data_IF_664380499021
#
_entry.id   IF_664380499021
#
_cell.length_a   1.000
_cell.length_b   1.000
_cell.length_c   1.000
_cell.angle_alpha   90.00
_cell.angle_beta   90.00
_cell.angle_gamma   90.00
#
_symmetry.space_group_name_H-M   'P 1'
#
loop_
_entity.id
_entity.type
_entity.pdbx_description
1 polymer ?
#
# COMPACT_ATOMS: atom_id res chain seq x y z
N UNK A 1 -54.06 23.88 57.40
CA UNK A 1 -55.23 23.11 58.42
C UNK A 1 -54.64 23.14 59.78
N UNK A 2 -55.11 23.27 60.66
CA UNK A 2 -54.38 22.92 62.01
C UNK A 2 -55.12 22.04 62.72
N UNK A 3 -54.58 21.14 62.79
CA UNK A 3 -54.88 19.77 63.87
C UNK A 3 -55.33 20.49 64.88
N UNK A 4 -56.61 20.61 65.61
CA UNK A 4 -56.90 21.05 67.00
C UNK A 4 -57.04 19.75 67.43
N UNK A 5 -56.88 19.71 69.07
CA UNK A 5 -56.70 18.87 69.97
C UNK A 5 -57.76 19.04 71.36
N UNK A 6 -58.48 17.94 71.22
CA UNK A 6 -59.24 18.05 72.78
C UNK A 6 -58.73 18.90 73.96
N UNK A 7 -59.36 19.85 74.35
CA UNK A 7 -58.90 20.13 75.87
C UNK A 7 -59.30 19.42 77.01
N UNK A 8 -58.95 18.95 77.97
CA UNK A 8 -59.01 18.26 79.19
C UNK A 8 -58.51 19.02 79.94
N UNK A 9 -59.25 18.83 81.69
CA UNK A 9 -58.96 19.69 82.56
C UNK A 9 -57.57 20.34 82.80
N UNK A 10 -56.38 19.79 82.54
CA UNK A 10 -54.83 19.75 82.46
C UNK A 10 -54.27 20.43 81.40
N UNK A 11 -54.63 20.07 80.21
CA UNK A 11 -54.13 20.67 78.74
C UNK A 11 -55.10 19.57 77.36
N UNK A 12 -54.01 19.75 76.46
CA UNK A 12 -54.80 18.86 75.47
C UNK A 12 -54.84 17.08 75.97
N UNK A 13 -55.86 17.17 74.75
CA UNK A 13 -55.68 15.44 74.94
C UNK A 13 -54.38 14.33 74.60
N UNK A 14 -54.18 13.90 75.39
CA UNK A 14 -53.19 13.08 75.34
C UNK A 14 -52.84 12.24 74.11
N UNK A 15 -53.35 11.40 74.19
CA UNK A 15 -53.69 10.31 73.23
C UNK A 15 -54.23 10.77 71.87
N UNK A 16 -54.62 12.04 71.45
CA UNK A 16 -54.51 12.53 70.24
C UNK A 16 -53.12 13.11 69.86
N UNK A 17 -52.54 14.00 71.01
CA UNK A 17 -51.30 14.27 70.83
C UNK A 17 -50.19 13.22 70.56
N UNK A 18 -49.91 12.14 71.05
CA UNK A 18 -49.45 11.26 71.29
C UNK A 18 -49.53 9.99 69.82
N UNK A 19 -50.49 10.06 69.28
CA UNK A 19 -50.83 9.44 67.85
C UNK A 19 -50.23 10.41 66.89
N UNK A 20 -50.56 11.30 66.75
CA UNK A 20 -50.10 12.86 65.72
C UNK A 20 -48.60 12.70 65.87
N UNK A 21 -48.24 12.81 67.07
CA UNK A 21 -46.03 12.18 67.23
C UNK A 21 -46.27 10.84 66.46
N UNK A 22 -47.31 9.96 66.44
CA UNK A 22 -46.46 8.90 65.97
C UNK A 22 -46.39 8.84 64.56
N UNK A 23 -47.50 9.25 63.96
CA UNK A 23 -48.07 9.47 62.42
C UNK A 23 -46.74 10.38 62.02
N UNK A 24 -46.26 11.63 62.60
CA UNK A 24 -45.66 12.35 62.41
C UNK A 24 -44.05 11.57 62.60
N UNK A 25 -43.54 10.42 63.39
CA UNK A 25 -42.37 10.16 62.96
C UNK A 25 -42.13 9.29 62.41
N UNK A 26 -43.75 8.41 62.09
CA UNK A 26 -43.59 7.17 60.89
C UNK A 26 -43.46 8.48 59.68
N UNK A 27 -43.84 9.24 59.29
CA UNK A 27 -43.52 10.14 58.08
C UNK A 27 -41.98 10.69 57.89
N UNK A 28 -41.68 11.11 58.98
CA UNK A 28 -39.92 11.17 59.31
C UNK A 28 -39.16 10.09 58.76
N UNK A 29 -39.59 8.98 59.15
CA UNK A 29 -38.92 7.60 59.17
C UNK A 29 -38.88 7.52 57.12
N UNK A 30 -40.29 7.68 56.80
CA UNK A 30 -40.44 7.20 55.74
C UNK A 30 -39.42 7.97 54.72
N UNK A 31 -39.51 9.32 55.26
CA UNK A 31 -38.88 10.84 54.46
C UNK A 31 -37.58 10.29 54.45
N UNK A 32 -36.91 9.85 55.18
CA UNK A 32 -35.38 9.85 55.65
C UNK A 32 -35.24 8.66 54.85
N UNK A 33 -35.58 7.87 54.96
CA UNK A 33 -35.18 6.65 53.83
C UNK A 33 -35.64 6.41 52.80
N UNK A 34 -36.39 7.12 52.12
CA UNK A 34 -36.69 8.17 51.10
C UNK A 34 -35.35 8.85 50.13
N UNK A 35 -35.00 9.61 51.17
CA UNK A 35 -33.88 10.64 50.65
C UNK A 35 -32.81 9.97 51.34
N UNK A 36 -32.17 9.15 51.71
CA UNK A 36 -31.25 8.64 51.42
C UNK A 36 -31.00 7.49 50.05
N UNK A 37 -31.77 7.45 49.78
CA UNK A 37 -32.57 5.91 48.67
C UNK A 37 -31.84 7.04 47.70
N UNK A 38 -32.63 7.91 47.57
CA UNK A 38 -32.55 9.19 46.45
C UNK A 38 -30.85 9.81 46.36
N UNK A 39 -30.26 10.16 47.73
CA UNK A 39 -28.52 10.32 47.67
C UNK A 39 -28.16 9.36 47.05
N UNK A 40 -28.31 8.73 47.92
CA UNK A 40 -27.39 6.84 47.26
C UNK A 40 -27.73 6.58 45.40
N UNK A 41 -28.86 6.91 44.95
CA UNK A 41 -28.92 6.93 43.55
C UNK A 41 -28.59 7.86 42.93
N UNK A 42 -28.30 9.32 43.49
CA UNK A 42 -27.63 10.28 42.84
C UNK A 42 -26.50 10.26 42.88
N UNK A 43 -25.80 9.22 43.83
CA UNK A 43 -24.08 8.45 43.63
C UNK A 43 -23.48 7.90 42.86
N UNK A 44 -25.12 6.81 42.79
CA UNK A 44 -24.09 5.92 41.66
C UNK A 44 -24.67 6.70 40.46
N UNK A 45 -25.47 7.16 39.34
CA UNK A 45 -25.81 7.72 38.89
C UNK A 45 -24.54 8.85 38.17
N UNK A 46 -23.74 9.64 39.12
CA UNK A 46 -22.64 10.69 38.76
C UNK A 46 -21.68 9.65 38.87
N UNK A 47 -21.44 8.38 39.03
CA UNK A 47 -20.37 7.48 39.31
C UNK A 47 -20.54 6.84 37.81
N UNK A 48 -21.72 6.37 37.31
CA UNK A 48 -22.35 5.90 36.09
C UNK A 48 -21.55 7.09 34.49
N UNK A 49 -22.11 8.22 34.85
CA UNK A 49 -21.49 9.24 34.39
C UNK A 49 -19.98 10.24 34.18
N UNK A 50 -19.37 9.74 35.68
CA UNK A 50 -18.01 10.00 35.07
C UNK A 50 -17.19 8.78 34.23
N UNK A 51 -17.77 7.23 34.45
CA UNK A 51 -17.43 6.43 33.73
C UNK A 51 -17.51 6.43 32.23
N UNK A 52 -18.73 6.82 32.07
CA UNK A 52 -19.41 7.15 30.60
C UNK A 52 -18.22 8.05 29.56
N UNK A 53 -18.04 9.12 31.02
CA UNK A 53 -17.28 10.16 29.92
C UNK A 53 -16.17 9.63 29.46
N UNK A 54 -15.21 9.55 30.53
CA UNK A 54 -14.20 8.76 30.54
C UNK A 54 -13.98 7.81 29.41
N UNK A 55 -15.00 6.50 29.11
CA UNK A 55 -15.11 5.86 28.10
C UNK A 55 -14.95 6.36 26.94
N UNK A 56 -15.64 7.45 26.81
CA UNK A 56 -16.06 8.12 25.49
C UNK A 56 -15.30 9.48 24.74
N UNK A 57 -14.06 9.99 25.40
CA UNK A 57 -13.12 10.53 25.10
C UNK A 57 -11.88 9.90 24.55
N UNK A 58 -12.00 8.60 25.16
CA UNK A 58 -10.87 7.64 24.23
C UNK A 58 -10.96 6.92 23.01
N UNK A 59 -11.90 6.76 22.46
CA UNK A 59 -12.93 5.91 21.10
C UNK A 59 -12.54 7.37 20.52
N UNK A 60 -12.37 8.93 20.42
CA UNK A 60 -12.61 9.27 19.29
C UNK A 60 -11.48 9.97 19.46
N UNK A 61 -10.28 10.14 20.31
CA UNK A 61 -9.01 10.21 19.96
C UNK A 61 -8.38 9.36 19.51
N UNK A 62 -8.51 8.06 19.50
CA UNK A 62 -7.89 6.61 18.80
C UNK A 62 -8.53 6.48 17.33
N UNK A 63 -9.62 7.31 17.09
CA UNK A 63 -10.04 6.91 15.63
C UNK A 63 -9.37 8.14 14.60
N UNK A 64 -9.15 9.07 15.89
CA UNK A 64 -8.38 10.46 14.95
C UNK A 64 -6.96 9.70 14.64
N UNK A 65 -6.09 9.27 15.67
CA UNK A 65 -4.79 8.95 15.25
C UNK A 65 -4.47 8.14 14.30
N UNK A 66 -5.82 6.83 14.11
CA UNK A 66 -6.25 6.41 13.03
C UNK A 66 -6.32 6.99 11.78
N UNK A 67 -7.59 7.93 11.40
CA UNK A 67 -7.20 8.25 10.27
C UNK A 67 -6.11 9.42 9.64
N UNK A 68 -5.57 10.08 10.80
CA UNK A 68 -4.22 10.40 10.78
C UNK A 68 -2.90 9.79 10.29
N UNK A 69 -3.05 8.33 10.86
CA UNK A 69 -2.21 7.40 10.12
C UNK A 69 -2.33 7.04 9.05
N UNK A 70 -3.71 6.82 8.82
CA UNK A 70 -4.00 6.39 7.64
C UNK A 70 -3.71 7.26 6.02
N UNK A 71 -4.25 8.53 6.44
CA UNK A 71 -4.06 9.71 5.58
C UNK A 71 -2.56 9.85 4.80
N UNK A 72 -1.19 9.32 6.62
CA UNK A 72 0.41 9.31 5.92
C UNK A 72 0.36 8.11 5.28
N UNK A 73 -0.03 7.37 5.18
CA UNK A 73 0.06 6.63 4.70
C UNK A 73 -0.68 6.01 3.17
N UNK A 74 -1.27 7.04 2.71
CA UNK A 74 -1.95 7.02 1.43
C UNK A 74 -0.78 7.80 0.60
N UNK A 75 -0.47 9.23 1.31
CA UNK A 75 0.50 9.87 0.98
C UNK A 75 1.79 9.29 0.54
N UNK A 76 2.11 8.29 1.63
CA UNK A 76 3.79 7.67 1.42
C UNK A 76 3.50 6.55 0.26
N UNK A 77 2.18 6.25 0.77
CA UNK A 77 1.96 4.85 -0.87
C UNK A 77 2.16 5.89 -1.76
N UNK A 78 1.49 6.83 -2.67
CA UNK A 78 1.41 7.79 -3.64
C UNK A 78 2.76 7.71 -3.89
N UNK A 79 3.81 8.40 -2.87
CA UNK A 79 5.50 9.10 -3.38
C UNK A 79 5.92 7.84 -3.86
N UNK A 80 5.90 6.60 -2.91
CA UNK A 80 6.98 4.99 -3.62
C UNK A 80 6.25 5.02 -4.73
N UNK A 81 4.36 5.21 -5.39
CA UNK A 81 4.00 4.47 -6.88
C UNK A 81 4.75 5.60 -7.74
N UNK A 82 4.56 7.18 -7.23
CA UNK A 82 5.28 8.08 -8.78
C UNK A 82 6.38 7.78 -8.87
N UNK A 83 7.77 6.92 -7.41
CA UNK A 83 8.54 6.93 -7.74
C UNK A 83 9.39 5.85 -8.24
N UNK A 84 8.43 4.49 -8.19
CA UNK A 84 8.34 3.05 -8.51
C UNK A 84 8.13 3.53 -10.43
N UNK A 85 7.42 4.57 -10.72
CA UNK A 85 6.86 4.59 -12.10
C UNK A 85 8.03 5.69 -12.96
N UNK A 86 8.73 6.90 -12.14
CA UNK A 86 9.90 7.38 -12.69
C UNK A 86 10.86 6.88 -12.99
N UNK A 87 11.13 5.34 -11.41
CA UNK A 87 12.27 4.97 -12.40
C UNK A 87 12.27 3.70 -13.37
N UNK A 88 11.30 3.56 -13.29
CA UNK A 88 10.90 2.39 -14.41
C UNK A 88 10.57 3.13 -16.10
N UNK A 89 9.91 4.54 -15.69
CA UNK A 89 10.29 5.35 -17.06
C UNK A 89 11.66 5.03 -17.98
N UNK A 90 12.59 5.88 -16.64
CA UNK A 90 14.19 6.32 -16.80
C UNK A 90 14.29 4.67 -17.50
N UNK A 91 14.30 3.27 -16.73
CA UNK A 91 14.88 2.19 -17.20
C UNK A 91 14.59 1.90 -18.38
N UNK A 92 13.42 2.05 -18.56
CA UNK A 92 12.68 2.25 -20.30
C UNK A 92 13.43 2.71 -21.35
N UNK A 93 13.82 3.87 -20.79
CA UNK A 93 14.50 5.47 -21.74
C UNK A 93 15.96 4.62 -21.97
N UNK A 94 16.60 4.16 -21.10
CA UNK A 94 17.73 3.86 -21.41
C UNK A 94 18.03 2.28 -22.14
N UNK A 95 17.26 1.46 -21.65
CA UNK A 95 16.85 0.14 -22.79
C UNK A 95 16.56 0.57 -24.30
N UNK A 96 15.76 1.44 -24.55
CA UNK A 96 15.78 2.17 -25.84
C UNK A 96 17.07 2.58 -26.33
N UNK A 97 17.64 3.50 -25.68
CA UNK A 97 18.56 4.21 -26.24
C UNK A 97 19.97 2.87 -26.46
N UNK A 98 19.93 2.18 -25.86
CA UNK A 98 21.00 1.05 -25.56
C UNK A 98 20.82 0.24 -27.04
N UNK A 99 19.54 -0.18 -27.00
CA UNK A 99 18.64 -0.92 -28.29
C UNK A 99 19.18 -0.50 -29.58
N UNK A 100 19.16 0.78 -29.61
CA UNK A 100 19.31 1.87 -30.72
C UNK A 100 21.28 1.71 -30.78
N UNK A 101 21.21 2.28 -29.52
CA UNK A 101 22.74 2.22 -29.89
C UNK A 101 23.42 1.03 -30.45
N UNK A 102 22.98 0.27 -30.02
CA UNK A 102 23.64 -1.38 -30.32
C UNK A 102 23.51 -1.93 -32.30
N UNK A 103 21.78 -1.59 -32.51
CA UNK A 103 21.04 -1.57 -33.73
C UNK A 103 22.37 -0.94 -34.46
N UNK A 104 22.75 0.66 -34.36
CA UNK A 104 23.47 1.15 -35.14
C UNK A 104 24.82 0.86 -35.55
N UNK A 105 25.48 0.23 -34.00
CA UNK A 105 26.51 -0.38 -33.98
C UNK A 105 26.66 -1.51 -35.10
N UNK A 106 25.77 -2.57 -35.48
CA UNK A 106 25.67 -3.65 -35.78
C UNK A 106 25.58 -3.29 -37.15
N UNK A 107 24.60 -2.61 -37.54
CA UNK A 107 24.83 -1.87 -38.84
C UNK A 107 25.95 -1.25 -39.48
N UNK A 108 26.83 -0.33 -39.05
CA UNK A 108 28.57 0.03 -39.40
C UNK A 108 29.16 -1.64 -39.61
N UNK A 109 29.15 -2.38 -38.83
CA UNK A 109 29.98 -3.77 -38.82
C UNK A 109 28.79 -4.88 -40.47
N UNK A 110 27.78 -4.24 -40.72
CA UNK A 110 27.27 -5.24 -41.76
C UNK A 110 27.93 -4.22 -43.19
N UNK A 111 28.14 -3.43 -42.61
CA UNK A 111 28.58 -2.17 -43.82
C UNK A 111 29.91 -2.50 -43.92
N UNK A 112 30.41 -2.59 -42.90
CA UNK A 112 32.19 -2.89 -43.31
C UNK A 112 32.54 -4.27 -43.52
N UNK A 113 31.30 -5.69 -43.04
CA UNK A 113 31.66 -6.60 -43.63
C UNK A 113 31.06 -6.78 -44.97
N UNK A 114 30.16 -6.01 -45.61
CA UNK A 114 30.14 -6.03 -46.96
C UNK A 114 30.97 -5.33 -48.06
N UNK A 115 31.86 -4.45 -47.36
CA UNK A 115 33.05 -4.07 -48.55
C UNK A 115 34.44 -5.13 -48.56
N UNK A 116 34.42 -5.50 -47.13
CA UNK A 116 35.72 -6.51 -47.00
C UNK A 116 34.98 -7.82 -48.24
N UNK A 117 33.98 -8.07 -47.84
CA UNK A 117 33.40 -9.11 -48.90
C UNK A 117 33.51 -9.07 -50.58
N UNK A 118 33.01 -7.22 -50.74
CA UNK A 118 32.99 -7.21 -52.38
C UNK A 118 34.78 -7.27 -52.15
N UNK A 119 35.85 -6.89 -51.74
CA UNK A 119 37.04 -6.68 -51.92
C UNK A 119 37.76 -8.18 -52.12
N UNK A 120 36.79 -9.11 -51.32
CA UNK A 120 37.30 -10.34 -51.42
C UNK A 120 36.97 -11.13 -52.87
N UNK A 121 35.63 -11.24 -53.30
CA UNK A 121 34.78 -11.33 -54.51
C UNK A 121 36.11 -11.04 -55.31
N UNK A 122 36.24 -9.42 -55.60
CA UNK A 122 37.28 -8.94 -56.31
C UNK A 122 38.55 -9.48 -56.88
N UNK A 123 38.99 -10.09 -54.96
CA UNK A 123 40.64 -11.01 -55.37
C UNK A 123 39.74 -12.34 -55.88
N UNK A 124 39.51 -13.05 -55.49
CA UNK A 124 38.68 -14.40 -55.89
C UNK A 124 38.23 -14.15 -57.82
N UNK A 125 37.54 -13.25 -58.11
CA UNK A 125 37.70 -13.02 -59.35
C UNK A 125 39.18 -12.89 -60.38
N UNK A 126 39.81 -12.06 -59.73
CA UNK A 126 41.11 -11.97 -60.79
C UNK A 126 42.03 -13.55 -60.65
N UNK A 127 41.71 -14.27 -59.06
CA UNK A 127 43.01 -15.38 -59.14
C UNK A 127 42.09 -16.17 -60.18
N UNK A 128 40.87 -16.34 -60.42
CA UNK A 128 39.53 -17.33 -60.68
C UNK A 128 40.40 -16.95 -62.85
N UNK A 129 40.70 -15.73 -62.88
CA UNK A 129 40.66 -15.12 -64.24
C UNK A 129 41.83 -15.34 -64.74
N UNK A 130 42.91 -15.39 -63.75
CA UNK A 130 44.50 -16.21 -63.82
C UNK A 130 44.54 -17.45 -64.33
N UNK A 131 43.83 -18.07 -63.12
CA UNK A 131 43.81 -19.79 -63.34
C UNK A 131 43.42 -19.75 -64.99
N UNK A 132 42.30 -19.25 -65.34
CA UNK A 132 41.57 -19.95 -66.46
C UNK A 132 42.49 -19.55 -68.00
N UNK A 133 43.52 -18.47 -68.24
CA UNK A 133 44.41 -18.06 -68.71
C UNK A 133 45.21 -19.03 -68.71
N UNK A 134 45.54 -19.40 -67.66
CA UNK A 134 47.16 -20.52 -67.17
C UNK A 134 46.76 -22.30 -67.82
N UNK A 135 45.16 -22.33 -67.86
CA UNK A 135 44.86 -23.50 -68.81
C UNK A 135 44.62 -23.28 -69.93
N UNK A 136 44.37 -22.20 -70.63
CA UNK A 136 44.49 -22.18 -71.96
C UNK A 136 45.46 -22.13 -72.51
N UNK A 137 46.94 -21.69 -71.67
CA UNK A 137 48.13 -21.76 -72.11
C UNK A 137 48.86 -23.48 -72.06
N UNK A 138 47.99 -24.43 -71.33
CA UNK A 138 48.39 -25.20 -71.15
C UNK A 138 47.93 -26.15 -72.30
N UNK A 139 49.83 -26.80 -72.98
CA UNK A 139 49.92 -27.13 -74.12
C UNK A 139 49.75 -28.69 -74.22
N UNK A 140 48.93 -29.54 -74.29
CA UNK A 140 48.56 -31.09 -74.40
C UNK A 140 50.11 -31.59 -75.10
N UNK A 141 50.66 -31.98 -74.04
CA UNK A 141 51.64 -33.26 -74.44
C UNK A 141 51.65 -34.16 -75.35
N UNK A 142 51.64 -34.06 -76.79
CA UNK A 142 51.14 -35.08 -78.08
C UNK A 142 51.36 -36.15 -77.70
N UNK A 143 50.13 -37.08 -77.50
CA UNK A 143 50.33 -38.76 -77.36
C UNK A 143 51.51 -39.02 -78.38
N UNK A 144 52.63 -39.89 -78.35
CA UNK A 144 53.32 -40.30 -79.33
C UNK A 144 52.57 -41.55 -80.26
N UNK A 145 52.59 -41.33 -81.53
CA UNK A 145 51.88 -42.29 -82.09
C UNK A 145 52.47 -43.94 -82.09
N UNK A 146 51.19 -44.89 -82.16
CA UNK A 146 51.35 -46.23 -82.12
C UNK A 146 52.83 -46.80 -82.90
N UNK A 147 53.39 -46.33 -83.45
CA UNK A 147 54.61 -46.12 -84.61
C UNK A 147 55.43 -46.60 -83.29
N UNK A 148 55.72 -46.04 -82.03
CA UNK A 148 56.47 -46.31 -80.85
C UNK A 148 56.27 -47.32 -79.94
N UNK A 149 55.35 -48.35 -80.68
CA UNK A 149 54.78 -49.86 -79.96
C UNK A 149 55.06 -50.87 -80.70
N UNK A 150 55.32 -50.50 -82.08
CA UNK A 150 56.04 -52.06 -82.97
C UNK A 150 57.35 -51.72 -83.22
N UNK A 151 58.82 -52.07 -82.12
CA UNK A 151 59.73 -51.94 -81.96
C UNK A 151 60.44 -52.54 -80.75
#
# INVERSE_FOLDING_TARGET
MGMKFDRMKDGYNRYQVDDLIGELNMHISTLERSNEAYRNRCAQLEEQVSRLRANADSPVEHLREKEDAASQMVAIAMKEANTIVATARQNADVIVSEALLNARLMLADIVKLSDETEDAKGTIRRQTERISRLLDEFERVPVPGADLLDK
#
